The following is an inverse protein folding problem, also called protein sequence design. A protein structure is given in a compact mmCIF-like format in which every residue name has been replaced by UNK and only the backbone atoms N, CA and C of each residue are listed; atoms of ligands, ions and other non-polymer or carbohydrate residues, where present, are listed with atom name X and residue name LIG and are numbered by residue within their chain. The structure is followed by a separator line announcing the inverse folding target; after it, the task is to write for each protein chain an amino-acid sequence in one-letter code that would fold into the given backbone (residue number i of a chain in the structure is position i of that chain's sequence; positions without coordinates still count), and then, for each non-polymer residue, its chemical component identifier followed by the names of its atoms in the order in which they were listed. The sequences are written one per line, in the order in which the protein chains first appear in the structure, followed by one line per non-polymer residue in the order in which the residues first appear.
data_IF_775257778510
#
_entry.id   IF_775257778510
#
_cell.length_a   1.000
_cell.length_b   1.000
_cell.length_c   1.000
_cell.angle_alpha   90.00
_cell.angle_beta   90.00
_cell.angle_gamma   90.00
#
_symmetry.space_group_name_H-M   'P 1'
#
loop_
_entity.id
_entity.type
_entity.pdbx_description
1 polymer ?
#
# COMPACT_ATOMS: atom_id res chain seq x y z
N UNK A 1 -33.52 28.51 -1.31
CA UNK A 1 -32.95 27.30 -0.52
C UNK A 1 -32.07 26.45 -1.63
N UNK A 2 -31.94 26.71 -2.51
CA UNK A 2 -30.66 26.21 -3.36
C UNK A 2 -29.77 26.52 -3.22
N UNK A 3 -29.48 28.13 -3.10
CA UNK A 3 -28.27 28.31 -2.57
C UNK A 3 -27.86 27.69 -1.07
N UNK A 4 -28.16 27.75 -0.18
CA UNK A 4 -27.90 27.26 0.81
C UNK A 4 -27.72 25.39 0.99
N UNK A 5 -27.93 24.81 0.80
CA UNK A 5 -27.86 23.21 0.15
C UNK A 5 -26.24 23.33 -0.65
N UNK A 6 -25.93 24.10 -1.84
CA UNK A 6 -24.81 24.44 -2.65
C UNK A 6 -23.53 24.90 -1.53
N UNK A 7 -24.15 25.83 -0.89
CA UNK A 7 -23.29 25.83 0.65
C UNK A 7 -22.89 24.68 0.83
N UNK A 8 -23.73 24.33 1.62
CA UNK A 8 -23.59 23.08 2.64
C UNK A 8 -23.19 21.77 2.18
N UNK A 9 -23.02 21.16 1.05
CA UNK A 9 -22.94 20.72 -0.11
C UNK A 9 -21.08 20.50 -0.61
N UNK A 10 -20.77 21.77 -0.36
CA UNK A 10 -19.28 22.57 -0.37
C UNK A 10 -18.87 22.20 0.91
N UNK A 11 -19.49 22.76 1.69
CA UNK A 11 -18.80 22.44 3.19
C UNK A 11 -18.43 21.15 3.65
N UNK A 12 -19.48 20.85 2.82
CA UNK A 12 -19.40 18.98 3.40
C UNK A 12 -18.15 18.37 2.71
N UNK A 13 -18.30 18.51 1.56
CA UNK A 13 -17.05 18.24 0.33
C UNK A 13 -15.21 18.53 1.12
N UNK A 14 -15.20 19.88 1.45
CA UNK A 14 -13.95 20.64 2.10
C UNK A 14 -13.82 19.66 3.56
N UNK A 15 -14.76 19.88 4.28
CA UNK A 15 -14.39 18.51 5.21
C UNK A 15 -14.33 17.40 5.26
N UNK A 16 -14.95 16.79 4.41
CA UNK A 16 -14.41 15.44 3.81
C UNK A 16 -13.06 15.06 3.29
N UNK A 17 -12.80 16.51 2.32
CA UNK A 17 -11.31 16.68 2.10
C UNK A 17 -10.40 16.81 3.07
N UNK A 18 -10.81 17.67 3.89
CA UNK A 18 -9.86 17.92 4.88
C UNK A 18 -9.09 16.78 5.91
N UNK A 19 -10.60 15.67 6.09
CA UNK A 19 -10.58 14.40 7.01
C UNK A 19 -9.25 13.86 6.38
N UNK A 20 -9.67 13.55 4.67
CA UNK A 20 -8.93 12.20 4.20
C UNK A 20 -7.60 12.64 4.19
N UNK A 21 -7.19 13.73 3.72
CA UNK A 21 -5.65 14.14 4.09
C UNK A 21 -5.20 14.11 5.57
N UNK A 22 -5.87 14.33 6.38
CA UNK A 22 -5.30 14.58 7.96
C UNK A 22 -5.40 12.65 7.85
N UNK A 23 -6.08 11.90 7.51
CA UNK A 23 -5.89 10.66 7.51
C UNK A 23 -4.88 9.80 7.04
N UNK A 24 -4.60 10.24 5.63
CA UNK A 24 -3.75 10.34 4.60
C UNK A 24 -1.88 10.59 5.27
N UNK A 25 -1.82 11.73 5.91
CA UNK A 25 -0.56 12.54 6.31
C UNK A 25 -0.54 11.53 7.78
N UNK A 26 -1.43 11.33 8.71
CA UNK A 26 -1.19 10.60 9.87
C UNK A 26 -0.65 9.15 9.16
N UNK A 27 -1.28 8.76 8.22
CA UNK A 27 -0.88 7.47 7.76
C UNK A 27 0.78 7.48 7.38
N UNK A 28 1.12 8.42 6.43
CA UNK A 28 2.53 8.51 6.05
C UNK A 28 3.56 8.80 7.14
N UNK A 29 2.97 9.73 8.03
CA UNK A 29 3.59 10.16 9.21
C UNK A 29 4.07 8.39 10.05
N UNK A 30 2.88 7.66 10.23
CA UNK A 30 3.10 6.62 11.09
C UNK A 30 4.20 5.92 10.32
N UNK A 31 4.20 5.33 9.25
CA UNK A 31 4.54 4.48 8.32
C UNK A 31 6.39 4.85 8.10
N UNK A 32 6.53 6.48 7.98
CA UNK A 32 7.86 7.07 7.85
C UNK A 32 8.54 6.93 9.13
N UNK A 33 7.76 7.37 10.73
CA UNK A 33 8.06 6.87 11.73
C UNK A 33 8.65 5.32 12.01
N UNK A 34 7.98 4.84 11.52
CA UNK A 34 8.23 3.29 11.40
C UNK A 34 9.64 2.84 10.55
N UNK A 35 9.56 3.72 9.38
CA UNK A 35 10.76 3.15 8.52
C UNK A 35 12.28 3.51 9.48
N UNK A 36 11.84 4.98 10.04
CA UNK A 36 13.48 5.41 9.91
C UNK A 36 13.74 4.79 11.07
N UNK A 37 12.75 4.33 12.46
CA UNK A 37 13.02 3.48 13.54
C UNK A 37 13.89 2.66 13.13
N UNK A 38 13.44 1.00 11.58
CA UNK A 38 14.02 0.15 11.62
C UNK A 38 15.15 0.58 11.27
N UNK A 39 15.32 1.95 10.37
CA UNK A 39 16.83 2.31 9.52
C UNK A 39 17.70 2.77 10.98
N UNK A 40 17.55 2.97 11.95
CA UNK A 40 18.12 3.64 12.95
C UNK A 40 18.33 2.42 13.61
N UNK A 41 17.82 1.53 13.82
CA UNK A 41 18.16 0.25 14.68
C UNK A 41 19.35 -0.47 13.73
N UNK A 42 18.65 -0.48 12.70
CA UNK A 42 19.74 -1.03 11.35
C UNK A 42 21.45 -0.60 11.61
N UNK A 43 21.67 0.74 11.34
CA UNK A 43 22.51 1.39 11.34
C UNK A 43 23.58 1.59 12.85
N UNK A 44 22.89 1.56 13.49
CA UNK A 44 22.88 1.23 15.27
C UNK A 44 23.82 -0.37 15.39
N UNK A 45 22.82 -1.50 14.84
CA UNK A 45 23.71 -2.73 14.78
C UNK A 45 25.16 -2.77 13.99
N UNK A 46 24.96 -1.98 12.51
CA UNK A 46 25.79 -1.84 11.29
C UNK A 46 27.18 -1.28 12.38
N UNK A 47 26.78 -0.27 12.78
CA UNK A 47 28.19 0.82 13.62
C UNK A 47 28.81 -0.57 15.41
N UNK A 48 27.98 -0.98 16.24
CA UNK A 48 28.54 -1.93 16.76
C UNK A 48 29.13 -3.03 16.24
N UNK A 49 28.79 -4.01 15.18
CA UNK A 49 29.68 -4.83 14.27
C UNK A 49 30.64 -3.97 13.72
N UNK A 50 31.26 -2.68 13.40
CA UNK A 50 32.18 -2.36 12.93
C UNK A 50 32.75 -2.07 14.31
N UNK A 51 32.38 -1.30 14.94
CA UNK A 51 33.23 -1.11 16.32
C UNK A 51 33.96 -2.57 17.06
N UNK A 52 33.13 -4.20 16.60
CA UNK A 52 33.54 -5.03 17.56
C UNK A 52 34.58 -5.51 16.72
N UNK A 53 34.67 -5.22 14.66
CA UNK A 53 36.15 -5.53 14.02
C UNK A 53 36.91 -5.12 14.11
N UNK A 54 37.06 -3.16 14.15
CA UNK A 54 38.04 -2.39 14.71
C UNK A 54 38.83 -3.04 16.25
N UNK A 55 38.31 -3.73 17.11
CA UNK A 55 38.58 -3.93 18.58
C UNK A 55 39.31 -5.35 18.14
N UNK A 56 38.47 -6.15 17.31
CA UNK A 56 39.02 -7.57 17.15
C UNK A 56 40.71 -7.23 16.13
N UNK A 57 40.53 -6.83 15.49
CA UNK A 57 41.61 -6.45 14.04
C UNK A 57 42.98 -5.74 15.30
N UNK A 58 42.63 -4.58 16.38
CA UNK A 58 43.86 -4.47 17.20
C UNK A 58 44.38 -5.37 18.09
N UNK A 59 43.24 -6.03 18.65
CA UNK A 59 43.41 -7.35 19.71
C UNK A 59 44.32 -8.32 18.71
N UNK A 60 44.02 -8.91 17.64
CA UNK A 60 45.19 -9.50 16.98
C UNK A 60 45.92 -9.09 16.37
N UNK A 61 46.42 -7.73 15.93
CA UNK A 61 47.67 -7.28 15.98
C UNK A 61 48.93 -6.87 17.32
N UNK A 62 48.02 -6.89 18.37
CA UNK A 62 48.98 -6.71 19.90
C UNK A 62 49.14 -8.36 20.29
N UNK A 63 48.36 -9.11 19.73
CA UNK A 63 48.78 -10.58 20.14
C UNK A 63 49.86 -10.63 18.88
N UNK A 64 49.97 -10.47 17.88
CA UNK A 64 51.01 -10.87 16.92
C UNK A 64 52.49 -9.97 17.35
N UNK A 65 52.47 -8.64 17.93
CA UNK A 65 53.33 -8.14 18.40
C UNK A 65 53.96 -8.57 19.72
N UNK A 66 53.37 -9.40 20.40
CA UNK A 66 53.18 -9.58 21.50
C UNK A 66 54.08 -11.28 21.36
N UNK A 67 53.38 -11.68 20.47
CA UNK A 67 54.22 -13.08 19.81
C UNK A 67 55.63 -12.69 19.34
N UNK A 68 56.37 -12.01 18.29
CA UNK A 68 57.11 -11.35 17.86
C UNK A 68 58.38 -11.07 19.08
N UNK A 69 57.59 -10.40 19.87
CA UNK A 69 58.56 -9.76 21.48
C UNK A 69 58.49 -11.09 22.32
N UNK A 70 57.92 -11.71 22.31
CA UNK A 70 58.11 -13.64 22.99
C UNK A 70 59.44 -14.17 22.50
N UNK A 71 59.33 -14.27 21.50
CA UNK A 71 60.60 -14.95 20.21
C UNK A 71 61.69 -14.29 20.36
N UNK A 72 61.42 -13.26 20.15
CA UNK A 72 63.13 -12.21 20.44
C UNK A 72 63.79 -12.11 22.11
N UNK A 73 63.05 -12.37 22.89
CA UNK A 73 63.15 -13.18 24.48
C UNK A 73 63.55 -14.31 25.10
N UNK A 74 62.72 -15.28 23.97
CA UNK A 74 63.75 -16.81 24.23
C UNK A 74 64.99 -16.72 24.00
N UNK A 75 65.58 -16.09 23.55
CA UNK A 75 67.25 -16.50 23.50
C UNK A 75 67.65 -15.04 24.34
N UNK A 76 67.35 -14.39 25.22
CA UNK A 76 67.83 -13.64 26.62
C UNK A 76 66.91 -13.65 28.03
N UNK A 77 67.69 -14.81 28.99
CA UNK A 77 67.25 -15.03 30.25
C UNK A 77 66.84 -14.07 30.84
N UNK A 78 65.42 -14.32 30.88
CA UNK A 78 64.36 -13.98 31.85
C UNK A 78 62.93 -15.10 32.12
N UNK A 79 62.93 -15.79 33.26
CA UNK A 79 62.20 -16.29 33.40
C UNK A 79 60.90 -15.94 34.29
N UNK A 80 61.05 -14.89 34.31
CA UNK A 80 59.67 -13.68 35.17
C UNK A 80 59.55 -12.63 33.83
N UNK A 81 60.00 -12.62 32.92
CA UNK A 81 59.40 -11.39 31.87
C UNK A 81 58.78 -12.44 30.82
N UNK A 82 59.32 -13.59 30.99
CA UNK A 82 58.20 -15.22 29.47
C UNK A 82 57.01 -15.38 30.55
N UNK A 83 56.80 -15.51 31.96
CA UNK A 83 55.70 -15.55 32.92
C UNK A 83 54.69 -14.64 32.55
N UNK A 84 55.30 -13.21 32.95
CA UNK A 84 54.48 -11.82 32.18
C UNK A 84 54.03 -11.81 30.69
N UNK A 85 54.63 -12.69 30.05
CA UNK A 85 53.90 -12.28 28.52
C UNK A 85 52.97 -13.46 28.52
N UNK A 86 53.09 -14.78 28.76
CA UNK A 86 52.37 -15.93 28.83
C UNK A 86 51.03 -15.22 29.81
N UNK A 87 51.02 -14.75 30.88
CA UNK A 87 49.80 -14.15 31.33
C UNK A 87 48.89 -13.08 30.42
N UNK A 88 49.73 -12.43 29.91
CA UNK A 88 49.40 -11.05 28.86
C UNK A 88 48.47 -11.87 28.06
N UNK A 89 48.91 -13.13 27.10
CA UNK A 89 48.83 -13.58 26.20
C UNK A 89 47.30 -14.19 26.31
N UNK A 90 47.53 -15.11 27.59
CA UNK A 90 46.60 -15.68 27.57
C UNK A 90 44.81 -14.50 27.85
N UNK A 91 45.55 -13.41 28.81
CA UNK A 91 44.30 -12.35 28.79
C UNK A 91 43.82 -12.12 27.72
N UNK A 92 44.61 -11.46 26.52
CA UNK A 92 44.34 -11.59 25.32
C UNK A 92 43.63 -12.61 24.19
N UNK A 93 43.86 -13.52 24.72
CA UNK A 93 42.90 -14.67 23.75
C UNK A 93 41.97 -14.92 24.73
N UNK A 94 41.80 -15.05 25.77
CA UNK A 94 40.35 -14.43 26.75
C UNK A 94 39.27 -13.51 26.09
N UNK A 95 40.13 -12.33 25.85
CA UNK A 95 39.31 -11.03 25.17
C UNK A 95 38.89 -11.16 23.54
N UNK A 96 39.80 -11.98 23.21
CA UNK A 96 39.75 -12.38 22.09
C UNK A 96 38.30 -13.28 21.50
N UNK A 97 38.25 -13.68 22.28
CA UNK A 97 37.16 -15.26 22.38
C UNK A 97 35.71 -14.32 22.73
N UNK A 98 35.75 -13.66 23.03
CA UNK A 98 34.55 -12.74 24.27
C UNK A 98 34.29 -11.87 22.93
N UNK A 99 35.09 -11.51 22.11
CA UNK A 99 35.05 -10.31 21.00
C UNK A 99 34.09 -11.03 19.91
N UNK A 100 34.62 -12.74 19.86
CA UNK A 100 34.26 -13.37 18.35
C UNK A 100 32.97 -13.64 18.98
N UNK A 101 32.57 -13.84 20.45
CA UNK A 101 31.74 -14.41 20.79
C UNK A 101 30.51 -13.52 20.82
N UNK A 102 30.61 -11.86 21.01
CA UNK A 102 29.83 -11.11 21.03
C UNK A 102 29.79 -10.73 19.35
N UNK A 103 30.68 -10.43 18.56
CA UNK A 103 30.07 -10.41 16.81
C UNK A 103 29.23 -11.67 16.17
N UNK A 104 29.74 -12.77 17.07
CA UNK A 104 28.69 -13.82 16.47
C UNK A 104 27.45 -13.52 16.78
N UNK A 105 27.34 -12.93 18.17
CA UNK A 105 25.86 -12.61 18.42
C UNK A 105 25.18 -11.35 17.71
N UNK A 106 25.99 -10.31 17.40
CA UNK A 106 25.63 -9.50 16.61
C UNK A 106 25.12 -10.06 15.46
N UNK A 107 26.12 -10.55 14.66
CA UNK A 107 25.66 -11.29 13.43
C UNK A 107 24.06 -11.39 13.27
N UNK A 108 24.22 -12.94 14.22
CA UNK A 108 22.58 -13.27 14.77
C UNK A 108 21.15 -12.53 14.86
N UNK A 109 21.74 -11.58 15.54
CA UNK A 109 20.55 -10.53 15.47
C UNK A 109 20.42 -9.93 14.44
N UNK A 110 21.40 -9.59 13.39
CA UNK A 110 20.98 -8.78 12.22
C UNK A 110 20.39 -9.72 11.35
N UNK A 111 21.01 -11.11 11.30
CA UNK A 111 20.07 -12.03 9.97
C UNK A 111 18.49 -12.02 10.97
N UNK A 112 18.15 -11.82 11.82
CA UNK A 112 16.85 -12.33 12.56
C UNK A 112 16.16 -10.95 12.25
N UNK A 113 17.03 -9.96 12.28
CA UNK A 113 16.19 -8.31 11.92
C UNK A 113 15.57 -8.67 10.49
N UNK A 114 16.98 -8.92 9.74
CA UNK A 114 16.76 -8.65 7.96
C UNK A 114 15.36 -9.88 7.93
N UNK A 115 15.34 -11.07 8.44
CA UNK A 115 14.37 -11.96 7.95
C UNK A 115 13.26 -11.26 8.40
N UNK A 116 12.67 -10.87 10.07
CA UNK A 116 11.56 -10.17 10.53
C UNK A 116 11.16 -9.14 9.19
N UNK A 117 12.50 -7.90 8.76
CA UNK A 117 12.07 -6.94 7.86
C UNK A 117 11.62 -7.97 6.83
N UNK A 118 11.88 -8.21 5.95
CA UNK A 118 11.04 -9.73 4.97
C UNK A 118 9.65 -9.89 5.18
N UNK A 119 9.37 -10.24 6.30
CA UNK A 119 8.52 -10.99 6.85
C UNK A 119 7.28 -9.89 6.83
N UNK A 120 7.76 -8.70 7.13
CA UNK A 120 7.10 -7.49 7.26
C UNK A 120 6.54 -6.68 6.01
N UNK A 121 7.84 -7.00 5.54
CA UNK A 121 7.13 -6.52 3.54
C UNK A 121 6.34 -7.64 3.13
N UNK A 122 6.25 -8.88 3.30
CA UNK A 122 5.47 -10.05 2.63
C UNK A 122 4.12 -9.61 3.51
N UNK A 123 3.93 -9.55 4.69
CA UNK A 123 2.91 -9.09 5.25
C UNK A 123 2.03 -8.03 4.65
N UNK A 124 2.44 -6.98 4.61
CA UNK A 124 2.12 -6.26 4.06
C UNK A 124 1.74 -6.35 2.53
N UNK A 125 2.14 -6.59 1.90
CA UNK A 125 2.28 -7.36 0.31
C UNK A 125 0.51 -8.18 0.30
N UNK A 126 0.36 -9.29 1.82
CA UNK A 126 -0.24 -9.78 1.42
C UNK A 126 -1.70 -9.30 2.12
N UNK A 127 -2.01 -8.66 3.06
CA UNK A 127 -2.96 -7.59 3.28
C UNK A 127 -3.08 -6.59 2.19
N UNK A 128 -2.39 -5.93 1.41
CA UNK A 128 -2.90 -4.73 0.16
C UNK A 128 -3.58 -6.12 -0.80
N UNK A 129 -2.99 -7.12 -1.01
CA UNK A 129 -3.61 -8.17 -1.95
C UNK A 129 -5.15 -8.63 -2.06
N UNK A 130 -5.00 -9.25 -0.39
CA UNK A 130 -6.23 -9.33 0.09
C UNK A 130 -7.42 -8.21 -0.17
N UNK A 131 -6.89 -7.02 0.20
CA UNK A 131 -7.84 -5.84 0.16
C UNK A 131 -8.39 -5.75 -1.52
N UNK A 132 -7.64 -5.55 -2.37
CA UNK A 132 -7.59 -5.60 -3.79
C UNK A 132 -8.19 -6.79 -4.36
N UNK A 133 -8.13 -7.86 -3.84
CA UNK A 133 -8.63 -9.29 -4.28
C UNK A 133 -10.63 -8.67 -3.78
N UNK A 134 -10.77 -7.81 -2.64
CA UNK A 134 -11.78 -8.08 -2.45
C UNK A 134 -12.77 -7.10 -2.95
N UNK A 135 -11.95 -6.18 -3.55
CA UNK A 135 -12.57 -4.63 -4.22
C UNK A 135 -12.56 -5.84 -5.45
N UNK A 136 -11.75 -6.37 -6.39
CA UNK A 136 -12.04 -6.54 -7.70
C UNK A 136 -13.16 -7.93 -7.75
N UNK A 137 -13.63 -8.88 -6.34
CA UNK A 137 -14.62 -9.19 -5.95
C UNK A 137 -15.79 -8.53 -6.13
N UNK A 138 -15.82 -7.38 -5.30
CA UNK A 138 -17.16 -6.74 -5.26
C UNK A 138 -17.58 -5.91 -6.72
N UNK A 139 -16.08 -5.39 -7.60
CA UNK A 139 -16.75 -4.99 -8.94
C UNK A 139 -17.35 -6.03 -9.38
N UNK A 140 -16.60 -7.40 -9.57
CA UNK A 140 -17.49 -8.19 -10.29
C UNK A 140 -18.54 -8.49 -9.98
N UNK A 141 -18.78 -8.77 -8.85
CA UNK A 141 -20.61 -8.98 -8.49
C UNK A 141 -21.38 -7.62 -8.80
N UNK A 142 -20.49 -6.18 -8.94
CA UNK A 142 -21.69 -5.53 -9.61
C UNK A 142 -21.77 -5.57 -11.19
N UNK A 143 -20.48 -6.20 -11.63
CA UNK A 143 -20.61 -6.12 -12.65
C UNK A 143 -21.88 -7.20 -13.53
N UNK A 144 -21.45 -7.92 -12.74
CA UNK A 144 -22.83 -8.83 -12.79
C UNK A 144 -24.54 -8.79 -12.86
N UNK A 145 -24.67 -7.81 -11.65
CA UNK A 145 -25.76 -6.67 -11.54
C UNK A 145 -26.20 -6.17 -12.47
N UNK A 146 -24.70 -5.31 -13.00
CA UNK A 146 -25.11 -4.85 -14.75
C UNK A 146 -25.47 -5.80 -15.68
N UNK A 147 -25.48 -7.10 -15.39
CA UNK A 147 -25.72 -7.89 -16.64
C UNK A 147 -24.45 -8.18 -18.29
N UNK A 148 -22.74 -7.69 -17.30
CA UNK A 148 -21.91 -7.51 -18.02
C UNK A 148 -21.14 -9.34 -17.71
N UNK A 149 -21.03 -9.25 -18.70
CA UNK A 149 -20.23 -10.95 -19.20
C UNK A 149 -18.64 -10.34 -18.69
N UNK A 150 -18.14 -9.08 -18.85
CA UNK A 150 -16.40 -8.78 -18.15
C UNK A 150 -16.74 -9.37 -16.52
N UNK A 151 -14.93 -9.61 -16.33
CA UNK A 151 -14.72 -9.68 -15.20
C UNK A 151 -13.63 -9.05 -14.83
N UNK A 152 -13.14 -8.31 -14.06
CA UNK A 152 -11.95 -7.55 -13.75
C UNK A 152 -11.23 -8.45 -12.58
N UNK A 153 -9.97 -8.63 -12.57
CA UNK A 153 -8.64 -8.52 -12.21
C UNK A 153 -8.07 -7.40 -11.62
N UNK A 154 -7.97 -7.23 -10.64
CA UNK A 154 -6.75 -6.38 -10.53
C UNK A 154 -5.72 -6.91 -9.30
N UNK A 155 -4.19 -6.61 -9.55
CA UNK A 155 -2.80 -7.48 -8.81
C UNK A 155 -2.37 -6.01 -8.59
N UNK A 156 -2.08 -5.81 -7.26
CA UNK A 156 -1.75 -5.14 -6.44
C UNK A 156 -0.23 -5.18 -6.52
N UNK A 157 0.23 -5.88 -6.16
CA UNK A 157 1.94 -6.50 -5.95
C UNK A 157 2.09 -7.41 -6.84
N UNK A 158 3.55 -7.16 -7.18
CA UNK A 158 4.02 -8.23 -8.19
C UNK A 158 5.12 -8.76 -7.50
N UNK A 159 6.13 -9.63 -7.26
CA UNK A 159 6.88 -10.68 -6.72
C UNK A 159 7.94 -10.43 -8.04
N UNK A 160 9.11 -10.10 -8.32
CA UNK A 160 9.63 -10.40 -9.45
C UNK A 160 10.88 -11.27 -9.05
N UNK A 161 11.49 -12.22 -10.02
CA UNK A 161 12.17 -12.93 -10.24
C UNK A 161 13.44 -12.81 -8.95
N UNK A 162 14.00 -12.00 -8.96
CA UNK A 162 14.66 -11.59 -7.82
C UNK A 162 14.53 -11.43 -6.55
N UNK A 163 13.46 -11.30 -6.26
CA UNK A 163 12.70 -11.60 -4.58
C UNK A 163 11.79 -10.19 -4.12
N UNK A 164 12.20 -9.03 -5.45
CA UNK A 164 11.83 -7.51 -5.15
C UNK A 164 10.49 -7.62 -5.31
N UNK A 165 9.68 -6.87 -4.36
CA UNK A 165 8.26 -6.91 -4.76
C UNK A 165 8.06 -5.41 -5.33
N UNK A 166 7.51 -5.64 -6.30
CA UNK A 166 7.14 -4.01 -6.85
C UNK A 166 5.75 -3.73 -6.93
N UNK A 167 5.35 -2.48 -6.79
CA UNK A 167 4.29 -1.78 -6.06
C UNK A 167 3.72 -1.13 -7.35
N UNK A 168 2.77 -2.16 -7.75
CA UNK A 168 1.97 -1.41 -9.34
C UNK A 168 0.86 -2.45 -9.45
N UNK A 169 -0.59 -1.86 -9.61
CA UNK A 169 -1.28 -2.06 -9.53
C UNK A 169 -2.04 -2.04 -11.03
N UNK A 170 -2.40 -3.14 -11.10
CA UNK A 170 -2.30 -3.46 -12.76
C UNK A 170 -3.98 -4.09 -12.70
N UNK A 171 -4.72 -3.59 -13.99
CA UNK A 171 -6.17 -4.18 -14.26
C UNK A 171 -5.78 -4.81 -15.60
N UNK A 172 -6.29 -5.71 -15.43
CA UNK A 172 -6.72 -6.81 -16.70
C UNK A 172 -8.27 -7.09 -16.31
N UNK A 173 -8.79 -6.93 -17.84
CA UNK A 173 -10.22 -7.66 -17.96
C UNK A 173 -10.37 -8.68 -18.56
N UNK A 174 -11.27 -9.55 -18.49
CA UNK A 174 -11.64 -11.42 -18.97
C UNK A 174 -13.07 -10.88 -18.95
N UNK A 175 -13.19 -11.68 -20.18
CA UNK A 175 -14.20 -11.86 -21.09
C UNK A 175 -14.26 -13.43 -21.54
N UNK A 176 -15.31 -14.12 -21.47
CA UNK A 176 -15.67 -15.44 -21.58
C UNK A 176 -14.34 -16.28 -21.15
N UNK A 177 -13.92 -15.87 -19.93
CA UNK A 177 -13.02 -16.20 -18.97
C UNK A 177 -11.35 -16.15 -19.81
N UNK A 178 -11.46 -15.19 -20.91
CA UNK A 178 -10.41 -14.98 -21.87
C UNK A 178 -9.75 -13.65 -21.15
N UNK A 179 -8.36 -13.33 -21.21
CA UNK A 179 -7.51 -12.29 -21.25
C UNK A 179 -8.00 -11.02 -22.05
N UNK A 180 -8.62 -10.25 -22.11
CA UNK A 180 -9.27 -9.09 -22.64
C UNK A 180 -8.27 -8.23 -22.90
N UNK A 181 -7.05 -7.94 -22.17
CA UNK A 181 -6.39 -7.01 -21.94
C UNK A 181 -6.50 -5.51 -21.37
N UNK A 182 -6.14 -5.33 -21.58
CA UNK A 182 -6.25 -3.23 -20.90
C UNK A 182 -7.67 -2.81 -21.30
N UNK A 183 -8.43 -2.46 -19.89
CA UNK A 183 -9.62 -1.60 -19.87
C UNK A 183 -9.31 -0.75 -20.67
N UNK A 184 -8.16 0.02 -21.91
CA UNK A 184 -8.14 0.77 -22.62
C UNK A 184 -8.78 0.29 -24.00
N UNK A 185 -8.98 -0.66 -24.22
CA UNK A 185 -9.10 -1.84 -25.51
C UNK A 185 -10.74 -2.39 -25.56
N UNK A 186 -11.33 -1.92 -24.36
CA UNK A 186 -12.41 -1.99 -24.34
C UNK A 186 -13.43 -0.78 -25.09
N UNK A 187 -14.67 -0.95 -25.69
CA UNK A 187 -15.57 0.10 -26.24
C UNK A 187 -16.07 0.84 -24.74
N UNK A 188 -16.36 1.98 -25.90
CA UNK A 188 -16.50 3.07 -24.58
C UNK A 188 -18.11 2.54 -23.82
N UNK A 189 -19.11 1.73 -24.11
CA UNK A 189 -20.07 1.25 -23.08
C UNK A 189 -19.51 -0.19 -22.09
N UNK A 190 -18.69 -0.66 -22.38
CA UNK A 190 -18.25 -1.55 -21.73
C UNK A 190 -17.22 -0.92 -20.73
N UNK A 191 -16.23 0.09 -21.23
CA UNK A 191 -15.89 0.76 -20.04
C UNK A 191 -16.66 1.41 -19.46
N UNK A 192 -17.14 2.12 -19.81
CA UNK A 192 -18.52 2.83 -18.60
C UNK A 192 -19.11 2.01 -18.05
N UNK A 193 -19.27 0.55 -18.07
CA UNK A 193 -19.92 -0.41 -17.24
C UNK A 193 -18.45 -0.43 -15.72
N UNK A 194 -17.73 -1.00 -16.35
CA UNK A 194 -16.50 -0.83 -15.69
C UNK A 194 -16.18 -0.26 -14.36
N UNK A 195 -16.40 0.82 -15.45
CA UNK A 195 -15.96 2.39 -14.20
C UNK A 195 -17.17 2.50 -12.94
N UNK A 196 -18.28 2.35 -13.94
CA UNK A 196 -19.31 2.33 -13.08
C UNK A 196 -19.38 1.35 -11.54
N UNK A 197 -19.10 0.30 -12.07
CA UNK A 197 -19.22 -1.21 -10.85
C UNK A 197 -17.93 -0.92 -10.35
N UNK A 198 -16.88 0.02 -10.47
CA UNK A 198 -15.43 0.39 -9.98
C UNK A 198 -16.22 0.95 -8.57
N UNK A 199 -16.71 2.23 -9.17
CA UNK A 199 -17.13 3.22 -8.29
C UNK A 199 -18.04 2.45 -7.15
N UNK A 200 -19.15 2.05 -7.42
CA UNK A 200 -20.27 1.57 -6.91
C UNK A 200 -19.29 0.54 -5.88
N UNK A 201 -18.35 -0.60 -6.44
CA UNK A 201 -17.72 -1.33 -5.36
C UNK A 201 -16.72 -0.56 -4.54
N UNK A 202 -16.28 0.61 -4.86
CA UNK A 202 -15.11 1.54 -3.98
C UNK A 202 -16.27 1.99 -2.70
N UNK A 203 -17.45 2.61 -3.08
CA UNK A 203 -18.19 3.21 -1.91
C UNK A 203 -18.95 2.36 -1.34
N UNK A 204 -18.80 0.51 -1.88
CA UNK A 204 -19.27 -0.33 -0.69
C UNK A 204 -18.54 -0.60 -0.27
N UNK A 205 -17.05 -0.34 -0.12
CA UNK A 205 -16.10 -0.96 0.47
C UNK A 205 -15.40 0.26 1.63
N UNK A 206 -16.02 1.47 1.17
CA UNK A 206 -16.18 2.90 2.22
C UNK A 206 -16.68 2.58 3.09
N UNK A 207 -18.36 2.19 3.21
CA UNK A 207 -19.15 1.81 3.33
C UNK A 207 -19.18 1.09 4.74
N UNK A 208 -18.88 0.07 4.17
CA UNK A 208 -18.73 -1.32 4.83
C UNK A 208 -17.58 -1.11 6.28
N UNK A 209 -16.25 -0.06 5.43
CA UNK A 209 -15.33 -0.06 6.79
C UNK A 209 -15.83 1.40 7.65
N UNK A 210 -16.81 2.07 7.38
CA UNK A 210 -16.94 3.48 8.54
C UNK A 210 -17.38 2.56 9.86
N UNK A 211 -17.36 2.92 10.80
CA UNK A 211 -17.13 2.58 11.73
C UNK A 211 -18.58 3.01 12.64
N UNK A 212 -18.90 4.12 12.25
CA UNK A 212 -20.05 5.00 12.74
C UNK A 212 -21.57 4.85 12.09
N UNK A 213 -21.82 4.20 11.16
CA UNK A 213 -22.24 4.96 9.47
C UNK A 213 -22.54 5.58 9.27
N UNK A 214 -22.09 6.69 9.27
CA UNK A 214 -21.57 7.07 8.20
C UNK A 214 -20.66 7.56 7.20
N UNK A 215 -21.03 6.66 6.26
CA UNK A 215 -21.05 6.57 4.96
C UNK A 215 -21.03 7.53 3.81
N UNK A 216 -20.77 7.28 2.43
CA UNK A 216 -21.16 7.94 0.94
C UNK A 216 -22.27 7.28 0.60
N UNK A 217 -23.18 8.68 1.29
CA UNK A 217 -24.26 8.47 0.86
C UNK A 217 -25.08 9.07 -0.57
N UNK A 218 -24.17 9.65 -1.11
CA UNK A 218 -24.75 10.55 -2.05
C UNK A 218 -23.30 10.20 -3.54
N UNK A 219 -23.83 9.66 -4.29
CA UNK A 219 -23.32 9.47 -5.67
C UNK A 219 -23.40 10.40 -6.65
N UNK A 220 -22.39 11.34 -7.38
CA UNK A 220 -22.74 12.12 -8.72
C UNK A 220 -21.77 11.32 -9.53
N UNK A 221 -23.02 10.92 -10.83
CA UNK A 221 -22.30 10.16 -12.12
C UNK A 221 -22.45 11.57 -13.19
N UNK A 222 -21.68 12.31 -13.50
CA UNK A 222 -21.72 12.82 -14.77
C UNK A 222 -21.24 12.73 -16.19
N UNK A 223 -22.05 12.10 -17.01
CA UNK A 223 -21.75 11.84 -18.62
C UNK A 223 -21.40 10.67 -18.91
N UNK A 224 -20.90 9.56 -17.55
CA UNK A 224 -20.11 8.37 -17.44
C UNK A 224 -21.26 8.04 -18.19
N UNK A 225 -22.28 7.77 -18.63
CA UNK A 225 -23.32 6.70 -18.89
C UNK A 225 -23.95 7.02 -20.12
N UNK A 226 -23.16 8.09 -20.62
CA UNK A 226 -23.73 8.61 -22.06
C UNK A 226 -23.55 7.27 -23.43
N UNK A 227 -22.60 6.80 -23.03
CA UNK A 227 -21.89 5.64 -23.84
C UNK A 227 -22.64 4.36 -23.35
N UNK A 228 -23.33 4.32 -22.60
CA UNK A 228 -24.44 3.18 -22.40
C UNK A 228 -25.56 3.10 -22.72
N UNK A 229 -26.17 1.72 -23.69
CA UNK A 229 -27.40 1.61 -24.37
C UNK A 229 -28.20 1.20 -23.59
N UNK A 230 -29.56 1.44 -23.98
CA UNK A 230 -30.81 1.24 -23.56
C UNK A 230 -30.81 0.50 -21.92
N UNK A 231 -30.20 -1.23 -22.46
CA UNK A 231 -30.40 -2.18 -21.55
C UNK A 231 -29.64 -1.67 -19.88
N UNK A 232 -28.42 -1.30 -21.02
CA UNK A 232 -27.10 -0.97 -20.00
C UNK A 232 -27.70 -0.20 -19.03
N UNK A 233 -28.42 0.68 -19.18
CA UNK A 233 -28.99 1.98 -18.56
C UNK A 233 -29.92 1.22 -17.42
N UNK A 234 -30.59 0.75 -18.24
CA UNK A 234 -31.88 0.53 -17.31
C UNK A 234 -31.18 -0.39 -16.12
N UNK A 235 -30.10 -1.69 -16.35
CA UNK A 235 -29.60 -2.29 -15.82
C UNK A 235 -29.11 -1.68 -14.68
N UNK A 236 -27.89 -0.50 -14.98
CA UNK A 236 -27.41 0.54 -13.85
C UNK A 236 -28.27 1.08 -12.73
N UNK A 237 -29.55 1.64 -13.83
CA UNK A 237 -30.34 1.99 -12.65
C UNK A 237 -30.90 1.10 -11.97
N UNK A 238 -31.27 0.18 -11.84
CA UNK A 238 -31.83 -1.32 -11.22
C UNK A 238 -30.63 -1.44 -9.93
N UNK A 239 -29.12 -1.51 -10.56
CA UNK A 239 -28.17 -1.99 -9.49
C UNK A 239 -28.56 -0.45 -8.39
N UNK A 240 -28.73 0.40 -8.79
CA UNK A 240 -28.50 1.82 -7.81
C UNK A 240 -29.72 1.59 -6.91
N UNK A 241 -30.78 1.62 -7.80
CA UNK A 241 -32.03 1.08 -6.37
C UNK A 241 -31.72 0.18 -5.80
N UNK A 242 -31.03 -0.73 -5.71
CA UNK A 242 -30.43 -1.83 -4.66
C UNK A 242 -29.93 -1.41 -3.52
N UNK A 243 -29.19 -0.08 -3.65
CA UNK A 243 -28.11 0.61 -3.08
C UNK A 243 -28.67 1.45 -2.13
N UNK A 244 -28.42 1.90 -0.78
CA UNK A 244 -29.24 2.82 -0.51
C UNK A 244 -28.80 4.00 0.11
N UNK A 245 -28.61 4.41 -1.54
CA UNK A 245 -27.57 5.39 -2.01
C UNK A 245 -28.42 6.69 -2.86
N UNK A 246 -28.22 8.04 -2.89
CA UNK A 246 -28.83 8.90 -2.98
C UNK A 246 -27.78 9.22 -4.67
N UNK A 247 -28.16 8.70 -5.73
CA UNK A 247 -27.65 8.81 -7.00
C UNK A 247 -28.27 10.34 -7.70
N UNK A 248 -27.15 11.06 -7.98
CA UNK A 248 -27.64 12.40 -9.61
C UNK A 248 -26.41 11.35 -10.66
N UNK A 249 -27.69 11.58 -11.24
CA UNK A 249 -27.06 11.15 -12.62
C UNK A 249 -27.03 12.43 -13.89
N UNK A 250 -26.23 12.68 -14.58
CA UNK A 250 -26.03 13.48 -15.49
C UNK A 250 -25.78 12.89 -16.60
N UNK A 251 -26.79 13.27 -17.38
CA UNK A 251 -26.55 12.71 -18.70
C UNK A 251 -27.43 13.64 -19.81
N UNK A 252 -26.64 13.91 -21.31
CA UNK A 252 -27.08 14.27 -22.24
C UNK A 252 -27.87 13.53 -23.48
N UNK A 253 -28.06 12.09 -23.42
CA UNK A 253 -29.06 10.93 -23.71
C UNK A 253 -30.48 11.06 -23.61
N UNK A 254 -31.39 11.28 -24.22
CA UNK A 254 -32.78 11.18 -24.08
C UNK A 254 -33.49 9.73 -23.34
N UNK A 255 -33.22 9.84 -21.96
CA UNK A 255 -33.48 8.26 -21.43
C UNK A 255 -35.18 8.54 -21.22
N UNK A 256 -35.37 7.13 -22.11
CA UNK A 256 -36.94 6.98 -22.18
C UNK A 256 -37.23 6.41 -20.68
N UNK A 257 -37.27 6.52 -19.94
CA UNK A 257 -37.89 5.56 -18.72
C UNK A 257 -38.11 6.45 -17.60
N UNK A 258 -38.89 6.06 -16.87
CA UNK A 258 -39.80 6.60 -15.54
C UNK A 258 -38.57 6.41 -14.60
N UNK A 259 -37.92 7.88 -14.46
CA UNK A 259 -37.33 8.15 -13.19
C UNK A 259 -37.74 8.87 -11.85
N UNK A 260 -37.97 8.51 -11.23
CA UNK A 260 -38.82 9.30 -9.39
C UNK A 260 -38.55 10.26 -9.36
N UNK A 261 -37.18 10.98 -10.12
CA UNK A 261 -37.22 12.77 -9.95
C UNK A 261 -36.33 12.82 -10.97
N UNK A 262 -36.75 13.58 -11.98
CA UNK A 262 -36.19 13.99 -13.16
C UNK A 262 -35.98 16.15 -13.33
N UNK A 263 -34.99 16.09 -13.56
CA UNK A 263 -34.74 17.70 -13.39
C UNK A 263 -34.18 17.66 -15.07
N UNK A 264 -34.71 18.12 -16.17
CA UNK A 264 -34.62 18.58 -17.40
C UNK A 264 -34.08 20.29 -17.51
N UNK A 265 -32.69 20.38 -18.05
CA UNK A 265 -32.33 21.54 -18.15
C UNK A 265 -31.84 21.92 -19.74
N UNK A 266 -33.13 22.82 -20.05
CA UNK A 266 -33.00 23.28 -21.82
C UNK A 266 -32.54 24.36 -21.95
N UNK A 267 -31.41 24.77 -22.63
CA UNK A 267 -30.90 26.05 -22.80
C UNK A 267 -31.52 26.51 -24.47
N UNK A 268 -32.14 27.56 -24.09
CA UNK A 268 -32.84 28.51 -25.80
C UNK A 268 -32.33 29.80 -25.54
N UNK A 269 -31.73 30.53 -26.18
CA UNK A 269 -31.58 31.42 -26.43
C UNK A 269 -30.45 32.18 -25.82
N UNK A 270 -29.34 31.68 -25.26
CA UNK A 270 -28.23 31.84 -24.01
C UNK A 270 -28.47 31.92 -22.32
N UNK A 271 -30.39 31.64 -22.21
CA UNK A 271 -30.47 31.20 -21.13
C UNK A 271 -30.88 29.54 -20.67
N UNK A 272 -30.94 29.13 -19.96
CA UNK A 272 -30.98 28.00 -19.50
C UNK A 272 -31.98 27.86 -18.13
N UNK A 273 -33.29 26.95 -18.88
CA UNK A 273 -34.69 26.67 -17.94
C UNK A 273 -34.48 25.20 -17.64
N UNK A 274 -35.23 25.28 -16.59
CA UNK A 274 -35.26 24.31 -15.45
C UNK A 274 -36.87 24.09 -15.80
N UNK A 275 -36.77 22.31 -15.85
CA UNK A 275 -38.13 21.80 -15.70
C UNK A 275 -37.41 20.42 -14.67
N UNK A 276 -39.15 20.68 -13.54
CA UNK A 276 -38.63 19.36 -12.69
C UNK A 276 -40.28 18.78 -13.33
N UNK A 277 -40.05 16.85 -13.35
CA UNK A 277 -40.98 16.01 -13.47
C UNK A 277 -40.77 14.82 -12.11
#
# INVERSE_FOLDING_TARGET
EMEGAKFNMQRIRDHVAARTREVEDMRRALFDEACDRLVDLRKAAERSIDECRERMAAAESSIETLRQTAAELEHATASELAASLRKSLKEYRRRNSELMARHSQAVERRTALETQQQRFVLFRTYLANTKIEALAGMINRVLEDLGSDLRVNLAGYTTLKSGVVREKISVTVIRDGMDAGSILKLSEGERARVNTASILAMQRLVNGNCPYGGGLDLLCMDEILDAVDADGLASVFAALNKQSVTALVVSHGLVQENYPHRITVTKENGASRIERQ
#
